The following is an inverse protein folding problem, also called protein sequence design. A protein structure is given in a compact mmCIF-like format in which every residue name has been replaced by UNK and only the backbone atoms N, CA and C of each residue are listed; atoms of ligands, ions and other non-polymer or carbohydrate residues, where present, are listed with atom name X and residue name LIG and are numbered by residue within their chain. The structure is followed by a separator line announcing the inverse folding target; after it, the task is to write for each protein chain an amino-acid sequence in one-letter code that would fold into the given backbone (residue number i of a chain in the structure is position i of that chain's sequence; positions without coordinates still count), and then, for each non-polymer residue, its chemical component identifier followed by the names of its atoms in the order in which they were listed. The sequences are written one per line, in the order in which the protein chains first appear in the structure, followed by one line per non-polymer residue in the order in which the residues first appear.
data_IF_689985427689
#
_entry.id   IF_689985427689
#
_cell.length_a   1.000
_cell.length_b   1.000
_cell.length_c   1.000
_cell.angle_alpha   90.00
_cell.angle_beta   90.00
_cell.angle_gamma   90.00
#
_symmetry.space_group_name_H-M   'P 1'
#
loop_
_entity.id
_entity.type
_entity.pdbx_description
1 polymer ?
#
# COMPACT_ATOMS: atom_id res chain seq x y z
N UNK A 1 40.31 7.46 10.72
CA UNK A 1 40.20 9.29 10.23
C UNK A 1 39.91 8.97 8.90
N UNK A 2 40.71 8.06 8.10
CA UNK A 2 40.87 7.75 6.47
C UNK A 2 39.57 8.02 6.13
N UNK A 3 38.28 6.95 6.15
CA UNK A 3 37.31 6.97 5.93
C UNK A 3 36.53 8.13 5.98
N UNK A 4 36.57 9.28 6.77
CA UNK A 4 36.17 10.80 6.30
C UNK A 4 36.93 11.65 5.66
N UNK A 5 38.17 10.97 5.46
CA UNK A 5 39.08 11.76 4.46
C UNK A 5 38.62 11.12 2.63
N UNK A 6 37.74 10.55 2.45
CA UNK A 6 37.26 9.92 1.11
C UNK A 6 38.46 8.92 0.87
N UNK A 7 38.77 8.89 1.40
CA UNK A 7 39.86 7.12 1.10
C UNK A 7 38.85 6.13 0.54
N UNK A 8 39.38 5.49 0.33
CA UNK A 8 38.86 4.40 -0.41
C UNK A 8 39.18 3.29 0.36
N UNK A 9 38.59 2.96 1.39
CA UNK A 9 38.81 1.24 2.43
C UNK A 9 36.95 0.85 2.29
N UNK A 10 37.54 -0.62 2.32
CA UNK A 10 36.66 -1.09 2.01
C UNK A 10 35.73 -1.62 1.08
N UNK A 11 34.79 -1.72 1.18
CA UNK A 11 33.49 -1.73 0.01
C UNK A 11 32.68 -0.59 0.48
N UNK A 12 32.31 0.38 -0.35
CA UNK A 12 31.46 1.48 -0.48
C UNK A 12 30.30 1.20 -1.51
N UNK A 13 29.29 1.32 -0.20
CA UNK A 13 27.84 0.94 -1.47
C UNK A 13 27.36 2.42 -1.54
N UNK A 14 27.27 3.22 -2.75
CA UNK A 14 26.65 4.17 -2.99
C UNK A 14 25.06 4.34 -2.87
N UNK A 15 24.49 5.94 -1.97
CA UNK A 15 23.30 5.27 -1.93
C UNK A 15 22.61 5.83 -3.79
N UNK A 16 21.54 4.40 -3.48
CA UNK A 16 21.16 4.81 -4.56
C UNK A 16 20.19 5.60 -5.14
N UNK A 17 20.59 6.44 -6.03
CA UNK A 17 19.25 7.59 -6.32
C UNK A 17 17.91 7.83 -6.29
N UNK A 18 17.40 6.75 -6.69
CA UNK A 18 15.83 6.23 -5.81
C UNK A 18 16.43 6.21 -4.72
N UNK A 19 16.26 7.55 -4.17
CA UNK A 19 15.65 7.00 -2.44
C UNK A 19 13.95 6.90 -2.57
N UNK A 20 13.23 5.71 -2.16
CA UNK A 20 12.27 6.22 -2.28
C UNK A 20 11.96 7.38 -0.97
N UNK A 21 11.33 8.17 -1.44
CA UNK A 21 10.91 9.61 -0.16
C UNK A 21 10.95 8.87 0.78
N UNK A 22 11.44 9.13 1.68
CA UNK A 22 11.86 9.16 3.58
C UNK A 22 10.27 8.48 3.51
N UNK A 23 9.13 9.05 4.09
CA UNK A 23 8.34 8.78 3.94
C UNK A 23 7.70 7.38 3.47
N UNK A 24 7.86 7.38 2.38
CA UNK A 24 7.48 5.77 1.61
C UNK A 24 8.33 5.36 2.25
N UNK A 25 9.44 5.00 2.65
CA UNK A 25 10.58 4.22 3.32
C UNK A 25 10.16 3.60 4.51
N UNK A 26 9.22 4.93 5.15
CA UNK A 26 8.83 4.75 6.38
C UNK A 26 7.40 3.54 6.53
N UNK A 27 6.45 4.00 5.57
CA UNK A 27 5.69 3.32 5.20
C UNK A 27 5.89 1.27 4.73
N UNK A 28 6.79 1.36 3.79
CA UNK A 28 7.38 0.59 4.03
C UNK A 28 8.21 -0.58 4.83
N UNK A 29 8.82 0.24 5.76
CA UNK A 29 9.58 -0.70 7.11
C UNK A 29 9.37 -0.35 8.69
N UNK A 30 8.83 0.50 8.81
CA UNK A 30 8.07 1.44 10.07
C UNK A 30 7.24 1.53 10.64
N UNK A 31 6.40 0.80 10.22
CA UNK A 31 4.86 0.47 11.04
C UNK A 31 4.54 -0.84 10.89
N UNK A 32 4.25 -1.58 11.73
CA UNK A 32 3.65 -2.99 11.96
C UNK A 32 2.65 -3.21 10.89
N UNK A 33 2.42 -4.42 10.54
CA UNK A 33 1.77 -4.53 9.67
C UNK A 33 0.35 -5.37 10.38
N UNK A 34 -1.37 -4.86 10.33
CA UNK A 34 -2.19 -5.13 10.75
C UNK A 34 -3.25 -6.04 10.03
N UNK A 35 -2.83 -6.35 8.94
CA UNK A 35 -3.77 -7.40 7.91
C UNK A 35 -3.27 -7.35 6.35
N UNK A 36 -3.94 -8.15 5.55
CA UNK A 36 -3.58 -7.86 4.33
C UNK A 36 -5.31 -7.85 3.41
N UNK A 37 -4.60 -7.75 2.26
CA UNK A 37 -6.11 -6.77 1.12
C UNK A 37 -5.32 -7.95 0.20
N UNK A 38 -6.10 -8.80 -0.25
CA UNK A 38 -6.19 -9.31 -1.47
C UNK A 38 -6.69 -8.47 -3.00
N UNK A 39 -6.07 -8.93 -4.23
CA UNK A 39 -6.47 -7.50 -5.52
C UNK A 39 -5.91 -8.95 -6.53
N UNK A 40 -7.29 -8.34 -7.81
CA UNK A 40 -7.54 -9.12 -8.76
C UNK A 40 -6.20 -8.76 -9.79
N UNK A 41 -6.20 -9.60 -10.82
CA UNK A 41 -4.83 -9.08 -11.73
C UNK A 41 -5.51 -7.77 -12.36
N UNK A 42 -6.32 -6.93 -12.29
CA UNK A 42 -6.32 -5.94 -13.58
C UNK A 42 -6.02 -4.80 -11.89
N UNK A 43 -6.34 -4.58 -10.95
CA UNK A 43 -6.02 -4.25 -10.34
C UNK A 43 -4.69 -4.16 -9.56
N UNK A 44 -3.88 -5.41 -9.83
CA UNK A 44 -2.73 -5.29 -9.57
C UNK A 44 -1.72 -4.82 -11.09
N UNK A 45 -2.23 -4.96 -12.08
CA UNK A 45 -1.67 -3.83 -13.34
C UNK A 45 -1.76 -2.68 -13.09
N UNK A 46 -2.81 -2.13 -12.98
CA UNK A 46 -2.82 -0.64 -12.44
C UNK A 46 -2.42 -0.11 -11.14
N UNK A 47 -1.73 -0.81 -10.35
CA UNK A 47 -1.18 -0.32 -9.16
C UNK A 47 0.25 -0.36 -9.67
N UNK A 48 0.48 -1.23 -10.43
CA UNK A 48 2.33 -1.66 -10.98
C UNK A 48 2.46 -0.50 -12.25
N UNK A 49 2.23 -0.55 -13.09
CA UNK A 49 2.21 -0.11 -14.49
C UNK A 49 1.87 1.42 -14.48
N UNK A 50 0.83 2.04 -14.28
CA UNK A 50 -0.26 3.30 -13.56
C UNK A 50 0.05 3.97 -12.07
N UNK A 51 0.29 3.27 -11.26
CA UNK A 51 0.94 3.94 -10.04
C UNK A 51 -0.56 4.57 -10.03
N UNK A 52 -1.83 3.56 -10.22
CA UNK A 52 -3.28 3.56 -9.19
C UNK A 52 -3.17 3.74 -8.09
N UNK A 53 -4.61 4.64 -7.17
CA UNK A 53 -4.49 4.45 -5.69
C UNK A 53 -5.85 2.41 -5.94
N UNK A 54 -5.81 2.07 -4.75
CA UNK A 54 -6.58 1.01 -4.81
C UNK A 54 -7.79 1.05 -4.38
N UNK A 55 -8.65 0.73 -5.07
CA UNK A 55 -10.00 1.09 -5.47
C UNK A 55 -10.62 -0.46 -4.65
N UNK A 56 -11.91 -0.08 -4.37
CA UNK A 56 -12.64 -1.44 -3.62
C UNK A 56 -13.26 -2.21 -4.60
N UNK A 57 -13.33 -1.73 -5.80
CA UNK A 57 -13.71 -2.32 -6.71
C UNK A 57 -12.40 -3.48 -7.70
N UNK A 58 -11.48 -3.20 -7.51
CA UNK A 58 -10.43 -4.31 -7.42
C UNK A 58 -10.45 -5.19 -6.47
N UNK A 59 -10.82 -4.98 -5.01
CA UNK A 59 -10.26 -5.74 -4.18
C UNK A 59 -11.20 -7.06 -4.02
N UNK A 60 -10.46 -8.86 -3.88
CA UNK A 60 -10.99 -9.89 -3.37
C UNK A 60 -10.89 -10.08 -2.35
N UNK A 61 -10.14 -9.90 -1.45
CA UNK A 61 -10.55 -10.06 0.14
C UNK A 61 -9.57 -9.66 0.77
N UNK A 62 -9.86 -9.74 2.58
CA UNK A 62 -9.38 -9.10 3.30
C UNK A 62 -9.31 -9.55 4.85
N UNK A 63 -7.87 -10.24 4.80
CA UNK A 63 -7.97 -10.72 6.86
C UNK A 63 -6.77 -9.96 7.27
N UNK A 64 -6.87 -9.98 8.67
CA UNK A 64 -6.47 -9.83 9.69
C UNK A 64 -7.31 -8.86 10.73
N UNK A 65 -7.03 -7.60 11.39
CA UNK A 65 -7.53 -7.10 12.41
C UNK A 65 -6.86 -5.42 12.44
N UNK A 66 -7.33 -4.57 11.13
CA UNK A 66 -6.94 -3.21 10.93
C UNK A 66 -7.86 -2.45 10.80
N UNK A 67 -7.82 -1.01 11.24
CA UNK A 67 -8.61 0.36 11.14
C UNK A 67 -8.16 1.11 10.08
N UNK A 68 -9.13 1.92 10.09
CA UNK A 68 -8.62 3.23 9.19
C UNK A 68 -6.97 3.72 9.63
N UNK A 69 -5.81 3.98 8.76
CA UNK A 69 -4.73 4.64 8.90
C UNK A 69 -3.55 3.55 9.86
N UNK A 70 -3.97 2.12 9.66
CA UNK A 70 -3.22 1.53 9.78
C UNK A 70 -2.40 0.66 8.43
N UNK A 71 -1.81 0.37 8.66
CA UNK A 71 -0.83 -0.10 7.46
C UNK A 71 -1.07 -1.85 7.30
N UNK A 72 -1.06 -2.31 6.20
CA UNK A 72 -1.76 -3.59 5.44
C UNK A 72 -0.63 -4.09 3.68
N UNK A 73 -0.31 -5.37 4.07
CA UNK A 73 -0.02 -5.48 2.66
C UNK A 73 -1.25 -5.58 1.74
N UNK A 74 -0.62 -5.56 0.58
CA UNK A 74 -1.86 -5.49 -0.27
C UNK A 74 -1.13 -7.12 -1.47
N UNK A 75 -2.06 -8.10 -1.59
CA UNK A 75 -1.53 -9.39 -2.45
C UNK A 75 -2.26 -9.40 -3.64
N UNK A 76 -1.09 -9.80 -4.51
CA UNK A 76 -1.42 -9.73 -6.11
C UNK A 76 -2.53 -11.30 -6.11
N UNK A 77 -2.90 -11.42 -7.49
CA UNK A 77 -3.62 -12.41 -7.93
C UNK A 77 -3.06 -13.93 -7.67
N UNK A 78 -1.78 -14.21 -7.29
CA UNK A 78 -1.07 -14.96 -6.81
C UNK A 78 -0.76 -15.15 -5.58
N UNK A 79 -0.77 -14.19 -4.73
CA UNK A 79 -1.11 -14.07 -3.06
C UNK A 79 0.25 -13.84 -2.63
N UNK A 80 1.44 -12.84 -3.55
CA UNK A 80 2.53 -12.61 -3.47
C UNK A 80 2.23 -10.98 -3.06
N UNK A 81 3.08 -10.60 -2.31
CA UNK A 81 2.80 -9.14 -1.80
C UNK A 81 3.64 -8.59 -2.78
N UNK A 82 3.04 -7.41 -3.02
CA UNK A 82 3.01 -6.42 -4.09
C UNK A 82 3.48 -4.95 -4.14
N UNK A 83 2.74 -4.75 -2.90
CA UNK A 83 2.12 -3.49 -1.85
C UNK A 83 2.36 -3.74 -0.79
N UNK A 84 2.84 -2.32 0.49
CA UNK A 84 2.01 -1.78 1.11
C UNK A 84 1.03 -0.75 1.30
N UNK A 85 0.29 -0.32 2.15
CA UNK A 85 -0.07 1.28 2.31
C UNK A 85 -1.08 1.46 3.89
N UNK A 86 -1.54 2.60 3.93
CA UNK A 86 -2.15 3.25 5.04
C UNK A 86 -3.82 2.80 4.50
N UNK A 87 -4.46 2.28 5.22
CA UNK A 87 -6.04 1.78 4.38
C UNK A 87 -6.71 3.40 4.88
N UNK A 88 -8.11 3.90 4.01
CA UNK A 88 -8.69 4.54 4.57
C UNK A 88 -9.78 4.01 5.08
N UNK A 89 -9.93 2.52 5.17
CA UNK A 89 -11.30 2.41 6.17
C UNK A 89 -10.86 1.24 6.79
N UNK A 90 -11.50 0.32 7.85
CA UNK A 90 -11.19 -1.02 8.75
C UNK A 90 -11.65 -1.92 7.96
N UNK A 91 -11.61 -3.69 8.50
CA UNK A 91 -11.62 -4.75 7.71
C UNK A 91 -12.96 -4.49 7.40
N UNK A 92 -13.88 -4.26 8.55
CA UNK A 92 -15.54 -4.47 8.52
C UNK A 92 -16.52 -3.66 7.59
N UNK A 93 -15.59 -2.39 7.42
CA UNK A 93 -16.20 -1.57 6.46
C UNK A 93 -15.82 -1.97 4.86
N UNK A 94 -14.47 -2.30 5.12
CA UNK A 94 -14.29 -2.89 3.74
C UNK A 94 -14.77 -4.16 3.02
N UNK A 95 -15.20 -5.05 3.64
CA UNK A 95 -15.91 -5.69 3.64
C UNK A 95 -17.06 -5.76 2.89
N UNK A 96 -17.67 -4.58 3.32
CA UNK A 96 -19.20 -4.37 2.38
C UNK A 96 -18.70 -3.33 1.26
N UNK A 97 -17.59 -2.98 1.19
CA UNK A 97 -17.30 -1.89 0.17
C UNK A 97 -16.15 -2.71 -1.01
N UNK A 98 -16.19 -4.14 -0.92
CA UNK A 98 -15.12 -5.13 -1.69
C UNK A 98 -16.51 -5.45 -3.08
N UNK A 99 -15.65 -4.82 -4.06
CA UNK A 99 -16.52 -5.55 -5.23
C UNK A 99 -17.38 -4.21 -5.74
N UNK A 100 -17.47 -3.48 -4.86
CA UNK A 100 -18.36 -2.16 -5.22
C UNK A 100 -17.74 -1.46 -6.10
N UNK A 101 -18.42 -0.17 -6.76
CA UNK A 101 -17.99 0.93 -7.48
C UNK A 101 -17.70 2.35 -6.53
N UNK A 102 -17.01 2.99 -6.41
CA UNK A 102 -17.36 4.37 -5.60
C UNK A 102 -18.70 5.08 -5.59
N UNK A 103 -19.67 5.24 -6.77
CA UNK A 103 -20.49 5.86 -6.36
C UNK A 103 -21.59 4.85 -5.92
N UNK A 104 -21.42 3.56 -5.39
CA UNK A 104 -22.24 2.77 -4.77
C UNK A 104 -22.08 2.80 -3.22
N UNK A 105 -20.84 3.56 -2.76
CA UNK A 105 -20.22 4.21 -1.41
C UNK A 105 -21.81 4.94 -0.54
N UNK A 106 -22.48 5.85 -1.22
CA UNK A 106 -23.40 6.41 0.05
C UNK A 106 -24.61 6.08 0.00
N UNK A 107 -24.55 4.57 -0.36
CA UNK A 107 -25.90 3.93 0.24
C UNK A 107 -25.50 2.43 1.02
N UNK A 108 -24.25 2.27 1.16
CA UNK A 108 -23.40 1.53 2.16
C UNK A 108 -22.88 1.90 2.88
N UNK A 109 -22.38 3.42 3.34
CA UNK A 109 -21.82 3.94 4.54
C UNK A 109 -22.68 5.17 5.12
N UNK A 110 -22.12 6.08 6.05
CA UNK A 110 -22.99 6.89 6.66
C UNK A 110 -21.99 7.53 7.10
N UNK A 111 -21.54 9.47 6.71
CA UNK A 111 -20.37 9.97 6.71
C UNK A 111 -19.73 10.09 5.79
N UNK A 112 -18.35 10.44 6.10
CA UNK A 112 -17.38 10.82 4.66
C UNK A 112 -16.81 9.67 4.59
N UNK A 113 -16.60 9.94 3.00
CA UNK A 113 -16.30 9.05 1.89
C UNK A 113 -15.33 8.99 1.20
N UNK A 114 -14.31 8.39 1.33
CA UNK A 114 -13.20 8.18 0.28
C UNK A 114 -12.89 7.26 -0.82
N UNK A 115 -13.16 7.95 -1.83
CA UNK A 115 -12.92 7.31 -2.98
C UNK A 115 -12.30 5.75 -2.94
N UNK A 116 -11.16 6.21 -2.42
CA UNK A 116 -10.32 5.15 -2.55
C UNK A 116 -9.99 4.27 -0.83
N UNK A 117 -9.28 2.83 -1.22
CA UNK A 117 -9.13 2.37 0.16
C UNK A 117 -7.53 2.56 0.23
N UNK A 118 -6.73 2.93 -0.60
CA UNK A 118 -5.44 3.03 -0.36
C UNK A 118 -4.97 4.34 -1.47
N UNK A 119 -5.13 5.41 -0.87
CA UNK A 119 -4.29 6.44 -1.81
C UNK A 119 -2.87 6.00 -2.62
N UNK A 120 -2.73 6.51 -3.38
CA UNK A 120 -1.52 5.83 -4.30
C UNK A 120 -0.26 6.74 -3.42
N UNK A 121 -0.57 8.09 -2.93
CA UNK A 121 1.13 8.41 -2.07
C UNK A 121 1.26 7.86 -0.60
N UNK A 122 -0.26 7.21 -0.47
CA UNK A 122 -0.11 6.29 0.80
C UNK A 122 0.61 4.80 0.52
N UNK A 123 0.78 4.69 -0.46
CA UNK A 123 1.00 3.26 -1.08
C UNK A 123 2.82 3.08 -1.28
N UNK A 124 3.18 2.18 -1.03
CA UNK A 124 4.69 1.77 -1.86
C UNK A 124 4.52 0.46 -2.49
N UNK A 125 5.14 0.59 -3.74
CA UNK A 125 5.15 -1.31 -4.46
C UNK A 125 6.18 -1.93 -4.08
N UNK A 126 6.02 -3.09 -3.67
CA UNK A 126 7.27 -3.71 -3.72
C UNK A 126 7.50 -4.71 -4.67
N UNK A 127 8.89 -4.03 -5.18
CA UNK A 127 9.15 -4.14 -6.82
C UNK A 127 10.23 -5.13 -6.61
#
# INVERSE_FOLDING_TARGET
RDLLLGKEIGTVFPAREAHLKVRKSWLAFGKDLRGDICVDAGCERAMRDQGSSLLAAGITGCEGDFAAGNTVRVLGASGQEIARGIVNYDIETLKKLMGHQTGEFPQLLQGEIKEEVIHRDNMVLMV
#
